data_IF_375141618446
#
_entry.id   IF_375141618446
#
_cell.length_a   1.000
_cell.length_b   1.000
_cell.length_c   1.000
_cell.angle_alpha   90.00
_cell.angle_beta   90.00
_cell.angle_gamma   90.00
#
_symmetry.space_group_name_H-M   'P 1'
#
loop_
_entity.id
_entity.type
_entity.pdbx_description
1 polymer ?
#
# COMPACT_ATOMS: atom_id res chain seq x y z
N UNK A 1 -7.70 17.33 39.01
CA UNK A 1 -6.61 18.57 39.20
C UNK A 1 -7.20 19.21 40.15
N UNK A 2 -7.03 19.51 41.31
CA UNK A 2 -6.66 20.33 42.37
C UNK A 2 -5.38 21.33 42.35
N UNK A 3 -5.33 22.52 43.55
CA UNK A 3 -4.38 23.25 43.42
C UNK A 3 -3.06 22.47 44.17
N UNK A 4 -3.14 21.25 44.13
CA UNK A 4 -1.98 20.56 44.45
C UNK A 4 -1.58 19.83 43.61
N UNK A 5 -2.23 19.36 42.42
CA UNK A 5 -2.05 18.45 41.33
C UNK A 5 -2.88 17.56 40.28
N UNK A 6 -2.40 16.75 40.23
CA UNK A 6 -3.30 15.61 39.74
C UNK A 6 -3.66 14.37 40.61
N UNK A 7 -5.03 14.10 40.32
CA UNK A 7 -5.43 12.78 40.77
C UNK A 7 -6.18 11.45 40.14
N UNK A 8 -5.14 10.39 40.37
CA UNK A 8 -5.28 9.40 39.16
C UNK A 8 -6.02 8.01 40.12
N UNK A 9 -7.14 7.70 39.62
CA UNK A 9 -7.75 6.35 39.87
C UNK A 9 -7.26 5.40 39.05
N UNK A 10 -6.53 4.15 40.01
CA UNK A 10 -6.07 3.10 39.21
C UNK A 10 -6.71 1.70 39.76
N UNK A 11 -6.41 0.66 39.10
CA UNK A 11 -7.17 -0.56 40.22
C UNK A 11 -6.22 -1.39 40.46
N UNK A 12 -4.86 -0.73 40.91
CA UNK A 12 -3.96 -0.38 42.18
C UNK A 12 -4.49 0.58 43.52
N UNK A 13 -5.55 1.49 43.64
CA UNK A 13 -5.61 2.52 44.28
C UNK A 13 -5.60 3.95 43.64
N UNK A 14 -5.80 4.82 44.30
CA UNK A 14 -5.31 6.32 44.09
C UNK A 14 -3.92 6.58 44.42
N UNK A 15 -3.82 7.65 43.29
CA UNK A 15 -2.51 8.21 43.08
C UNK A 15 -2.26 9.69 43.39
N UNK A 16 -1.07 10.19 43.32
CA UNK A 16 -1.43 11.86 43.62
C UNK A 16 0.03 11.95 42.83
N UNK A 17 0.22 13.33 42.12
CA UNK A 17 1.37 13.52 41.79
C UNK A 17 1.39 15.41 41.48
N UNK A 18 1.82 15.93 41.55
CA UNK A 18 2.34 17.07 41.37
C UNK A 18 3.10 17.59 39.53
N UNK A 19 2.98 16.87 38.98
CA UNK A 19 3.03 16.19 37.42
C UNK A 19 2.78 14.81 36.29
N UNK A 20 2.02 15.03 35.46
CA UNK A 20 1.65 13.74 34.89
C UNK A 20 2.40 13.89 33.44
N UNK A 21 2.38 12.60 33.39
CA UNK A 21 2.79 12.25 31.46
C UNK A 21 1.94 11.58 30.94
N UNK A 22 1.27 11.80 29.53
CA UNK A 22 0.38 11.40 29.13
C UNK A 22 1.23 10.34 28.00
N UNK A 23 1.99 8.94 28.36
CA UNK A 23 2.75 8.20 26.84
C UNK A 23 2.07 7.11 27.30
N UNK A 24 0.87 7.25 26.43
CA UNK A 24 -0.11 5.98 26.60
C UNK A 24 -0.23 5.58 25.09
N UNK A 25 0.23 5.75 24.00
CA UNK A 25 0.81 5.68 22.65
C UNK A 25 -0.79 5.68 21.74
N UNK A 26 -0.84 4.87 20.56
CA UNK A 26 -1.63 5.45 19.51
C UNK A 26 -2.76 4.46 19.71
N UNK A 27 -3.28 4.06 18.55
CA UNK A 27 -4.78 3.50 18.14
C UNK A 27 -3.98 1.77 17.93
N UNK A 28 -3.45 1.79 17.22
CA UNK A 28 -2.34 0.49 16.48
C UNK A 28 -2.49 -0.55 17.04
N UNK A 29 -2.81 -1.83 16.38
CA UNK A 29 -2.63 -3.18 17.21
C UNK A 29 -3.19 -3.06 18.94
N UNK A 30 -4.81 -3.05 18.91
CA UNK A 30 -5.01 -2.91 19.80
C UNK A 30 -5.05 -3.91 21.17
N UNK A 31 -4.75 -5.22 20.21
CA UNK A 31 -4.24 -6.32 20.92
C UNK A 31 -2.78 -6.34 21.82
N UNK A 32 -2.17 -5.53 21.67
CA UNK A 32 -1.11 -5.49 22.32
C UNK A 32 -1.31 -4.22 23.40
N UNK A 33 -2.60 -3.80 23.75
CA UNK A 33 -2.64 -3.31 24.86
C UNK A 33 -2.87 -0.90 24.42
N UNK A 34 -3.01 -1.32 23.16
CA UNK A 34 -2.86 0.20 22.49
C UNK A 34 -4.60 0.67 22.85
N UNK A 35 -4.54 1.69 23.24
CA UNK A 35 -6.13 2.73 23.30
C UNK A 35 -6.01 4.18 23.21
N UNK A 36 -7.38 4.24 23.13
CA UNK A 36 -7.50 5.59 23.27
C UNK A 36 -7.41 6.70 24.37
N UNK A 37 -6.89 5.84 25.62
CA UNK A 37 -7.05 6.94 26.88
C UNK A 37 -6.42 8.17 26.66
N UNK A 38 -5.05 8.09 26.14
CA UNK A 38 -4.20 9.86 25.62
C UNK A 38 -5.06 10.44 25.26
N UNK A 39 -5.83 10.29 24.19
CA UNK A 39 -7.17 11.42 23.54
C UNK A 39 -7.93 11.65 24.17
N UNK A 40 -8.50 10.54 25.33
CA UNK A 40 -9.80 11.35 26.31
C UNK A 40 -9.41 11.98 27.06
N UNK A 41 -7.94 11.48 28.27
CA UNK A 41 -7.15 12.43 28.98
C UNK A 41 -6.94 14.30 28.51
N UNK A 42 -6.94 14.36 26.99
CA UNK A 42 -6.52 15.56 26.77
C UNK A 42 -7.90 16.29 26.24
N UNK A 43 -9.02 15.35 25.79
CA UNK A 43 -10.36 16.19 25.52
C UNK A 43 -10.71 16.55 27.14
N UNK A 44 -10.07 15.47 27.78
CA UNK A 44 -11.14 15.95 29.18
C UNK A 44 -9.97 17.32 29.82
N UNK A 45 -8.84 17.32 29.22
CA UNK A 45 -8.23 18.68 29.64
C UNK A 45 -8.72 19.86 28.69
N UNK A 46 -9.86 19.79 28.08
CA UNK A 46 -9.96 20.62 27.24
C UNK A 46 -9.10 20.77 25.66
N UNK A 47 -8.15 20.05 25.50
CA UNK A 47 -6.98 20.35 23.99
C UNK A 47 -8.08 19.53 22.87
N UNK A 48 -8.18 20.07 21.53
CA UNK A 48 -8.43 19.70 20.09
C UNK A 48 -7.30 18.70 20.19
N UNK A 49 -8.81 17.80 19.70
CA UNK A 49 -7.67 16.24 19.43
C UNK A 49 -8.14 16.28 17.98
N UNK A 50 -7.35 16.24 17.31
CA UNK A 50 -7.57 16.05 15.22
C UNK A 50 -8.08 14.91 15.31
N UNK A 51 -8.75 14.18 14.30
CA UNK A 51 -9.31 12.93 13.52
C UNK A 51 -7.78 11.73 13.45
N UNK A 52 -8.21 10.91 13.87
CA UNK A 52 -7.24 9.75 13.82
C UNK A 52 -7.65 8.95 12.73
N UNK A 53 -6.43 8.44 11.89
CA UNK A 53 -6.93 7.14 11.08
C UNK A 53 -5.73 6.17 11.42
N UNK A 54 -6.19 5.21 10.83
CA UNK A 54 -4.47 4.28 10.29
C UNK A 54 -3.83 4.74 9.19
N UNK A 55 -2.20 5.03 9.94
CA UNK A 55 -0.89 4.97 9.08
C UNK A 55 -0.57 3.79 8.76
N UNK A 56 0.41 3.84 7.89
CA UNK A 56 1.31 2.79 7.51
C UNK A 56 0.72 1.45 7.57
N UNK A 57 -0.49 1.06 6.76
CA UNK A 57 -1.35 0.31 6.76
C UNK A 57 -1.62 -0.35 5.69
N UNK A 58 -1.49 -1.80 5.17
CA UNK A 58 -2.20 -2.32 4.23
C UNK A 58 -3.42 -2.21 3.20
N UNK A 59 -3.62 -2.16 2.10
CA UNK A 59 -4.73 -2.09 1.32
C UNK A 59 -5.73 -3.38 1.25
N UNK A 60 -6.70 -2.93 1.30
CA UNK A 60 -7.56 -3.95 0.95
C UNK A 60 -8.15 -3.96 -0.26
N UNK A 61 -8.24 -5.14 -1.06
CA UNK A 61 -9.35 -5.04 -2.56
C UNK A 61 -10.04 -5.74 -2.32
N UNK A 62 -11.36 -5.43 -3.19
CA UNK A 62 -12.30 -5.98 -3.89
C UNK A 62 -12.36 -6.20 -5.17
N UNK A 63 -13.27 -7.50 -5.59
CA UNK A 63 -13.41 -7.33 -6.73
C UNK A 63 -12.55 -8.59 -7.46
N UNK A 64 -12.61 -8.03 -9.42
CA UNK A 64 -11.73 -8.73 -10.02
C UNK A 64 -10.04 -8.55 -9.75
N UNK A 65 -9.75 -7.76 -9.13
CA UNK A 65 -8.44 -7.99 -8.33
C UNK A 65 -8.45 -8.83 -7.17
N UNK A 66 -9.23 -8.51 -6.26
CA UNK A 66 -9.04 -10.04 -5.10
C UNK A 66 -8.31 -10.71 -6.01
N UNK A 67 -9.15 -11.72 -6.81
CA UNK A 67 -8.20 -13.29 -7.26
C UNK A 67 -6.26 -12.86 -7.75
N UNK A 68 -6.83 -12.20 -8.48
CA UNK A 68 -5.36 -11.18 -8.70
C UNK A 68 -4.06 -11.68 -7.56
N UNK A 69 -4.68 -10.68 -6.21
CA UNK A 69 -4.08 -10.70 -5.10
C UNK A 69 -4.09 -11.80 -4.75
N UNK A 70 -4.81 -12.75 -4.39
CA UNK A 70 -4.97 -13.85 -3.90
C UNK A 70 -3.84 -15.12 -4.24
N UNK A 71 -3.78 -15.08 -6.05
CA UNK A 71 -3.30 -15.78 -6.64
C UNK A 71 -1.83 -15.06 -6.44
N UNK A 72 -1.18 -14.31 -6.23
CA UNK A 72 0.09 -13.82 -6.31
C UNK A 72 0.53 -13.60 -4.90
N UNK A 73 -0.57 -14.11 -3.78
CA UNK A 73 -0.47 -14.07 -2.40
C UNK A 73 1.63 -14.35 -2.40
N UNK A 74 1.80 -13.42 -1.27
CA UNK A 74 3.41 -13.65 -0.82
C UNK A 74 4.39 -13.15 -1.99
N UNK A 75 4.02 -12.51 -3.08
CA UNK A 75 5.13 -12.06 -4.26
C UNK A 75 5.04 -10.62 -4.03
N UNK A 76 6.19 -10.07 -4.08
CA UNK A 76 6.79 -8.91 -3.81
C UNK A 76 7.40 -8.47 -5.66
N UNK A 77 7.47 -6.99 -5.51
CA UNK A 77 7.70 -6.48 -6.87
C UNK A 77 8.27 -4.85 -6.68
N UNK A 78 9.66 -4.49 -6.84
CA UNK A 78 10.10 -3.01 -6.72
C UNK A 78 8.75 -2.21 -7.52
N UNK A 79 8.40 -1.27 -7.23
CA UNK A 79 7.52 -0.46 -8.20
C UNK A 79 7.78 0.92 -7.75
N UNK A 80 6.99 1.80 -7.91
CA UNK A 80 6.73 2.90 -7.59
C UNK A 80 5.20 3.68 -7.67
N UNK A 81 4.72 4.09 -6.45
CA UNK A 81 3.57 4.39 -6.20
C UNK A 81 3.33 5.82 -5.77
N UNK A 82 2.24 6.02 -6.24
CA UNK A 82 1.86 7.84 -6.31
C UNK A 82 0.32 7.84 -6.14
N UNK A 83 0.22 8.37 -5.22
CA UNK A 83 -1.53 9.29 -4.77
C UNK A 83 -1.04 10.73 -4.22
N UNK A 84 -2.10 11.38 -4.10
CA UNK A 84 -2.38 13.06 -4.02
C UNK A 84 -1.21 13.54 -4.10
N UNK A 85 0.17 13.92 -4.90
CA UNK A 85 0.79 14.34 -5.16
C UNK A 85 2.18 13.55 -4.32
N UNK A 86 2.04 12.39 -3.96
CA UNK A 86 2.82 11.72 -3.23
C UNK A 86 3.64 10.93 -3.71
N UNK A 87 4.88 10.53 -4.08
CA UNK A 87 5.30 9.19 -4.37
C UNK A 87 6.39 8.42 -3.55
N UNK A 88 6.07 7.04 -3.59
CA UNK A 88 7.08 6.44 -2.68
C UNK A 88 7.70 5.18 -3.59
N UNK A 89 8.95 4.99 -3.74
CA UNK A 89 9.79 3.61 -4.79
C UNK A 89 10.28 2.78 -3.51
N UNK A 90 9.52 1.34 -3.56
CA UNK A 90 10.05 0.45 -2.83
C UNK A 90 9.05 -0.52 -3.16
N UNK A 91 8.93 -1.98 -2.46
CA UNK A 91 8.40 -3.21 -2.79
C UNK A 91 7.16 -3.36 -2.08
N UNK A 92 6.05 -3.50 -3.32
CA UNK A 92 5.02 -3.51 -3.19
C UNK A 92 4.49 -5.51 -2.65
N UNK A 93 3.72 -5.64 -1.76
CA UNK A 93 3.41 -6.94 -1.30
C UNK A 93 1.99 -7.48 -1.84
N UNK A 94 1.89 -7.95 -2.60
CA UNK A 94 0.58 -8.91 -2.76
C UNK A 94 -0.04 -9.84 -1.28
N UNK A 95 -0.66 -9.60 -1.37
CA UNK A 95 -1.41 -10.56 -0.01
C UNK A 95 -2.93 -11.15 -0.11
N UNK A 96 -3.19 -11.93 0.45
CA UNK A 96 -4.78 -12.74 0.39
C UNK A 96 -5.62 -11.74 0.41
N UNK A 97 -5.68 -10.40 0.95
CA UNK A 97 -7.18 -9.24 0.98
C UNK A 97 -6.33 -8.21 0.27
N UNK A 98 -5.25 -7.84 -0.29
CA UNK A 98 -5.16 -7.06 -1.31
C UNK A 98 -3.30 -7.12 -1.34
N UNK A 99 -2.95 -5.45 -0.84
CA UNK A 99 -1.76 -4.72 -1.36
C UNK A 99 -1.21 -4.43 -0.03
N UNK A 100 0.05 -4.95 0.30
CA UNK A 100 0.92 -4.10 1.35
C UNK A 100 2.39 -3.95 1.01
N UNK A 101 3.74 -4.10 1.56
CA UNK A 101 5.14 -4.28 1.45
C UNK A 101 4.92 -2.33 1.80
N UNK A 102 6.77 -1.81 2.29
CA UNK A 102 7.09 -0.77 2.23
C UNK A 102 6.43 0.56 1.48
N UNK A 103 6.27 0.65 0.09
CA UNK A 103 5.72 0.60 -0.84
C UNK A 103 4.17 1.42 -0.82
N UNK A 104 3.38 0.24 -0.17
CA UNK A 104 1.89 0.34 -0.19
C UNK A 104 1.88 1.12 1.76
N UNK A 105 2.75 0.97 2.59
CA UNK A 105 2.26 0.79 3.97
C UNK A 105 2.67 2.87 3.65
N UNK A 106 3.71 3.33 3.07
CA UNK A 106 4.22 4.22 3.04
C UNK A 106 3.12 5.48 1.65
N UNK A 107 2.32 4.91 1.23
CA UNK A 107 1.66 5.55 0.40
C UNK A 107 0.24 5.54 1.48
N UNK A 108 -0.01 4.95 1.82
CA UNK A 108 -1.30 4.69 2.85
C UNK A 108 -1.57 5.85 3.47
N UNK A 109 -0.58 6.41 3.87
CA UNK A 109 -0.23 8.05 5.01
C UNK A 109 -1.21 9.26 3.82
N UNK A 110 -0.86 8.95 2.54
CA UNK A 110 -1.55 10.34 2.36
C UNK A 110 -3.18 10.15 1.04
N UNK A 111 -3.11 8.88 1.07
CA UNK A 111 -4.06 7.90 0.25
C UNK A 111 -5.91 8.71 1.25
N UNK A 112 -6.87 8.70 0.52
CA UNK A 112 -8.04 8.83 1.24
C UNK A 112 -9.37 7.66 0.60
N UNK A 113 -10.09 7.33 1.50
CA UNK A 113 -11.03 6.29 0.70
C UNK A 113 -12.05 7.01 -0.51
N UNK A 114 -11.56 6.17 -1.49
CA UNK A 114 -12.29 6.60 -3.13
C UNK A 114 -10.96 6.98 -3.90
N UNK A 115 -9.80 7.85 -3.31
CA UNK A 115 -8.64 7.79 -3.86
C UNK A 115 -8.05 6.45 -5.08
N UNK A 116 -7.55 7.01 -6.09
CA UNK A 116 -6.99 5.93 -6.85
C UNK A 116 -5.01 5.98 -6.82
N UNK A 117 -5.02 4.64 -6.47
CA UNK A 117 -3.03 4.70 -6.87
C UNK A 117 -2.36 4.64 -8.36
N UNK A 118 -1.84 5.00 -8.29
CA UNK A 118 -1.12 4.61 -9.82
C UNK A 118 0.48 3.72 -9.74
N UNK A 119 0.45 2.60 -9.73
CA UNK A 119 1.86 2.19 -9.53
C UNK A 119 2.44 1.92 -10.80
N UNK A 120 3.49 2.19 -10.83
CA UNK A 120 4.71 1.97 -11.90
C UNK A 120 5.81 0.70 -11.21
N UNK A 121 5.26 -0.57 -12.12
CA UNK A 121 5.80 -1.86 -11.96
C UNK A 121 7.04 -1.89 -12.46
N UNK A 122 7.39 -1.39 -13.31
CA UNK A 122 9.10 -0.88 -13.99
C UNK A 122 9.30 0.33 -13.61
N UNK A 123 9.51 0.58 -12.80
CA UNK A 123 10.13 2.04 -12.31
C UNK A 123 11.90 1.98 -12.62
N UNK A 124 12.56 1.03 -12.87
CA UNK A 124 13.83 1.28 -13.69
C UNK A 124 13.66 1.51 -15.10
N UNK A 125 12.33 1.38 -16.26
CA UNK A 125 12.37 1.10 -17.33
C UNK A 125 11.50 2.56 -18.08
N UNK A 126 11.91 2.98 -18.83
CA UNK A 126 10.44 3.28 -19.71
C UNK A 126 10.02 2.33 -20.62
N UNK A 127 8.89 1.43 -20.04
CA UNK A 127 8.08 0.63 -20.91
C UNK A 127 7.82 0.83 -22.17
N UNK A 128 7.51 1.63 -22.56
CA UNK A 128 7.48 2.13 -24.54
C UNK A 128 8.43 1.59 -25.06
N UNK A 129 9.76 2.50 -24.05
CA UNK A 129 10.63 2.42 -25.18
C UNK A 129 11.75 0.82 -24.87
N UNK A 130 11.19 0.51 -23.47
CA UNK A 130 12.17 -1.28 -23.84
C UNK A 130 10.96 -1.86 -24.38
N UNK A 131 9.79 -1.86 -23.98
CA UNK A 131 8.91 -2.50 -25.57
C UNK A 131 8.90 -2.71 -26.91
N UNK A 132 9.59 -1.64 -27.51
CA UNK A 132 9.85 -1.23 -29.18
C UNK A 132 11.45 -1.84 -28.86
N UNK A 133 12.40 -1.52 -27.73
CA UNK A 133 13.57 -2.38 -28.08
C UNK A 133 13.34 -4.04 -28.18
N UNK A 134 12.73 -4.60 -27.50
CA UNK A 134 12.27 -5.95 -27.19
C UNK A 134 11.57 -6.62 -28.34
N UNK A 135 10.70 -5.84 -29.30
CA UNK A 135 9.96 -5.63 -30.33
C UNK A 135 11.28 -6.42 -31.43
N UNK A 136 12.43 -4.92 -31.70
CA UNK A 136 13.20 -5.39 -32.69
C UNK A 136 14.22 -6.31 -32.41
N UNK A 137 14.45 -6.55 -31.42
CA UNK A 137 16.08 -7.68 -30.76
C UNK A 137 15.61 -8.86 -30.95
N UNK A 138 14.57 -9.17 -30.06
CA UNK A 138 13.77 -10.39 -29.85
C UNK A 138 12.17 -11.00 -30.15
N UNK A 139 12.34 -10.77 -31.55
CA UNK A 139 10.67 -10.94 -32.14
C UNK A 139 10.15 -11.96 -32.21
N UNK A 140 10.54 -12.84 -32.22
CA UNK A 140 9.93 -14.08 -31.75
C UNK A 140 10.17 -14.80 -30.10
N UNK A 141 9.92 -14.11 -29.32
CA UNK A 141 10.05 -13.85 -27.78
C UNK A 141 8.71 -13.71 -27.74
N UNK A 142 7.94 -14.38 -26.83
CA UNK A 142 6.43 -14.32 -26.30
C UNK A 142 6.73 -12.89 -25.04
N UNK A 143 5.81 -11.78 -24.76
CA UNK A 143 5.66 -11.02 -23.82
C UNK A 143 6.38 -11.32 -22.70
N UNK A 144 5.43 -12.66 -22.01
CA UNK A 144 5.61 -13.30 -20.74
C UNK A 144 7.20 -13.41 -20.35
N UNK A 145 7.65 -14.12 -21.52
CA UNK A 145 8.90 -14.60 -21.20
C UNK A 145 9.85 -12.90 -21.10
N UNK A 146 9.44 -11.99 -21.92
CA UNK A 146 10.45 -10.90 -21.74
C UNK A 146 9.91 -10.36 -20.42
N UNK A 147 8.44 -10.26 -19.94
CA UNK A 147 8.34 -9.87 -18.57
C UNK A 147 9.16 -10.52 -17.51
N UNK A 148 9.32 -11.73 -17.69
CA UNK A 148 9.38 -12.55 -16.32
C UNK A 148 11.05 -12.25 -15.88
N UNK A 149 12.02 -11.39 -17.16
CA UNK A 149 13.21 -11.06 -16.93
C UNK A 149 13.18 -9.73 -16.25
N UNK A 150 12.24 -8.74 -15.58
CA UNK A 150 11.68 -7.80 -15.09
C UNK A 150 11.12 -8.32 -13.91
N UNK A 151 10.23 -8.60 -14.08
CA UNK A 151 9.34 -9.43 -12.81
C UNK A 151 9.90 -10.56 -12.38
N UNK A 152 8.94 -11.00 -11.03
CA UNK A 152 8.68 -12.70 -10.99
C UNK A 152 8.51 -13.46 -12.29
N UNK A 153 8.94 -14.32 -12.11
CA UNK A 153 7.91 -15.82 -13.49
C UNK A 153 6.19 -15.76 -13.10
N UNK A 154 6.01 -15.81 -12.03
CA UNK A 154 4.68 -15.73 -11.22
C UNK A 154 3.89 -14.34 -11.64
N UNK A 155 4.60 -13.30 -11.25
CA UNK A 155 3.78 -12.10 -11.84
C UNK A 155 3.62 -12.11 -13.40
N UNK A 156 4.84 -11.92 -13.68
CA UNK A 156 5.08 -12.25 -15.52
C UNK A 156 4.06 -12.93 -16.05
N UNK A 157 3.71 -14.03 -15.46
CA UNK A 157 2.59 -15.01 -16.17
C UNK A 157 1.16 -14.34 -16.06
N UNK A 158 1.23 -13.93 -14.67
CA UNK A 158 -0.49 -14.06 -14.20
C UNK A 158 -0.74 -12.44 -14.74
N UNK A 159 -0.05 -11.53 -15.11
CA UNK A 159 -0.13 -10.03 -16.11
C UNK A 159 -0.42 -10.78 -17.16
N UNK A 160 0.65 -11.27 -17.92
CA UNK A 160 0.56 -11.85 -19.43
C UNK A 160 -0.86 -12.47 -19.45
N UNK A 161 -1.52 -13.14 -18.85
CA UNK A 161 -3.08 -13.88 -18.83
C UNK A 161 -4.01 -13.29 -18.35
N UNK A 162 -3.94 -12.17 -17.72
CA UNK A 162 -5.29 -11.37 -17.38
C UNK A 162 -5.25 -10.52 -18.03
N UNK A 163 -4.19 -9.61 -18.12
CA UNK A 163 -4.01 -8.11 -18.79
C UNK A 163 -4.10 -7.99 -19.75
N UNK A 164 -3.24 -9.42 -20.62
CA UNK A 164 -2.56 -8.91 -21.91
C UNK A 164 -3.05 -10.40 -22.67
N UNK A 165 -2.35 -10.53 -24.25
CA UNK A 165 -2.76 -11.48 -24.88
C UNK A 165 -1.16 -11.99 -24.98
N UNK A 166 -0.57 -12.82 -24.44
CA UNK A 166 0.87 -13.80 -24.45
C UNK A 166 1.39 -13.76 -25.94
N UNK A 167 1.69 -12.76 -26.64
CA UNK A 167 2.26 -13.99 -28.18
C UNK A 167 3.82 -13.25 -28.61
N UNK A 168 4.15 -13.67 -29.88
CA UNK A 168 5.60 -12.84 -30.34
C UNK A 168 5.48 -11.45 -30.35
N UNK A 169 6.52 -11.41 -30.26
CA UNK A 169 6.36 -9.80 -29.92
C UNK A 169 6.43 -8.83 -31.28
N UNK A 170 7.09 -9.59 -32.32
CA UNK A 170 6.59 -9.35 -33.67
C UNK A 170 5.46 -8.94 -34.30
N UNK A 171 4.33 -9.88 -33.35
CA UNK A 171 2.83 -9.81 -33.68
C UNK A 171 2.04 -8.78 -33.18
N UNK A 172 2.85 -7.80 -32.12
CA UNK A 172 1.93 -6.41 -31.89
C UNK A 172 1.99 -6.01 -32.54
N UNK A 173 0.99 -4.51 -32.87
CA UNK A 173 0.92 -3.75 -32.81
C UNK A 173 1.53 -2.80 -31.78
N UNK A 174 1.91 -1.08 -32.73
CA UNK A 174 2.55 -0.09 -32.10
C UNK A 174 1.37 -0.01 -30.56
N UNK A 175 0.22 0.53 -31.09
CA UNK A 175 -1.00 0.65 -30.69
C UNK A 175 -1.20 -0.23 -29.01
N UNK A 176 -0.94 -1.61 -29.26
CA UNK A 176 -0.94 -2.98 -28.44
C UNK A 176 0.27 -2.27 -27.30
N UNK A 177 1.30 -2.28 -28.31
CA UNK A 177 2.85 -2.12 -27.27
C UNK A 177 2.07 -0.68 -26.24
N UNK A 178 1.93 0.13 -26.48
CA UNK A 178 1.85 1.34 -26.21
C UNK A 178 0.61 1.27 -24.87
N UNK A 179 -0.20 0.30 -25.11
CA UNK A 179 -1.59 -0.46 -24.15
C UNK A 179 -0.87 -0.94 -23.00
N UNK A 180 -0.03 -2.05 -23.42
CA UNK A 180 0.71 -2.76 -22.56
C UNK A 180 1.72 -2.06 -21.50
N UNK A 181 2.26 -0.65 -22.47
CA UNK A 181 3.54 0.09 -21.45
C UNK A 181 2.63 0.76 -20.71
N UNK A 182 1.71 1.69 -21.04
CA UNK A 182 0.60 2.32 -20.13
C UNK A 182 0.37 1.76 -18.88
N UNK A 183 -0.35 0.51 -19.26
CA UNK A 183 -1.19 -0.27 -18.11
C UNK A 183 0.18 -0.91 -16.98
N UNK A 184 1.31 -1.41 -17.82
CA UNK A 184 2.85 -1.10 -16.33
C UNK A 184 3.29 0.13 -15.98
N UNK A 185 2.79 0.62 -15.95
CA UNK A 185 3.89 2.22 -15.89
C UNK A 185 3.25 3.03 -15.17
N UNK A 186 1.34 2.88 -15.15
CA UNK A 186 0.62 3.36 -14.75
C UNK A 186 -0.41 2.74 -14.10
N UNK A 187 -0.37 1.66 -13.72
CA UNK A 187 -1.54 0.95 -12.76
C UNK A 187 -2.26 1.16 -11.79
N UNK A 188 -3.35 1.49 -12.58
CA UNK A 188 -4.57 1.92 -11.43
C UNK A 188 -5.24 1.30 -10.63
N UNK A 189 -5.21 1.54 -9.49
CA UNK A 189 -5.94 0.62 -8.61
C UNK A 189 -6.72 1.50 -7.25
N UNK A 190 -8.07 1.65 -7.32
CA UNK A 190 -9.12 2.20 -6.00
C UNK A 190 -8.77 0.86 -5.37
N UNK A 191 -8.34 1.20 -3.56
CA UNK A 191 -8.78 0.13 -2.89
C UNK A 191 -10.34 0.77 -2.04
N UNK A 192 -10.41 -0.72 -2.02
CA UNK A 192 -11.72 -0.57 -0.70
C UNK A 192 -11.71 -0.34 0.48
N UNK A 193 -10.87 -0.38 0.82
CA UNK A 193 -9.83 0.61 2.25
C UNK A 193 -9.07 0.05 2.83
N UNK A 194 -8.53 -0.21 4.15
CA UNK A 194 -7.42 0.13 4.65
C UNK A 194 -7.91 -1.65 5.69
N UNK A 195 -6.65 -2.23 6.38
CA UNK A 195 -7.09 -3.15 7.42
C UNK A 195 -7.14 -2.74 8.83
N UNK A 196 -7.14 -1.08 8.81
CA UNK A 196 -7.53 -0.61 9.96
C UNK A 196 -6.43 -0.70 11.23
N UNK A 197 -6.58 -0.29 12.31
CA UNK A 197 -5.56 -0.10 13.16
C UNK A 197 -4.94 -2.17 13.98
N UNK A 198 -5.75 -3.13 13.41
CA UNK A 198 -5.42 -3.82 13.74
C UNK A 198 -3.78 -4.64 13.39
N UNK A 199 -3.67 -3.90 11.96
CA UNK A 199 -2.27 -4.18 11.25
C UNK A 199 -1.62 -2.41 11.36
N UNK A 200 -2.20 -1.55 11.13
CA UNK A 200 -1.22 -0.74 11.30
C UNK A 200 -0.28 -0.43 11.58
N UNK A 201 0.94 0.12 11.47
CA UNK A 201 2.09 0.94 12.57
C UNK A 201 1.64 2.05 13.17
N UNK A 202 1.32 2.74 12.69
CA UNK A 202 0.51 3.98 13.51
C UNK A 202 -0.67 4.43 13.18
#
# INVERSE_FOLDING_TARGET
>A
RDDAGYHLRTSAGEMRCESLVIASGGLSIPTLGASGFGYQVARQFGHEVLPTRAGLVPFTITDQLKELCAELSGTSVDCRVSCNGQVFRENLLFTHRGLSGPAMLQISSYWQPGDTLEIDLLPDHDASEWLAQQQRERPNSELKTLLAELLTKKLAGLLADRWFVSKPMKQYTPTELAGIAGQLSAWRVTPSGTEGYRTAEV
#
